data_IF_998485542659
#
_entry.id   IF_998485542659
#
_cell.length_a   1.000
_cell.length_b   1.000
_cell.length_c   1.000
_cell.angle_alpha   90.00
_cell.angle_beta   90.00
_cell.angle_gamma   90.00
#
_symmetry.space_group_name_H-M   'P 1'
#
loop_
_entity.id
_entity.type
_entity.pdbx_description
1 polymer ?
#
# COMPACT_ATOMS: atom_id res chain seq x y z
N UNK A 1 17.22 -2.44 -25.73
CA UNK A 1 17.48 -2.76 -24.45
C UNK A 1 15.86 -2.98 -23.97
N UNK A 2 16.21 -4.28 -23.15
CA UNK A 2 14.80 -4.77 -23.09
C UNK A 2 13.68 -4.60 -21.88
N UNK A 3 12.96 -4.03 -22.02
CA UNK A 3 11.90 -3.31 -20.56
C UNK A 3 11.77 -4.43 -19.56
N UNK A 4 12.76 -5.51 -19.44
CA UNK A 4 12.61 -6.22 -18.01
C UNK A 4 12.97 -5.57 -16.61
N UNK A 5 13.42 -4.39 -16.96
CA UNK A 5 14.07 -4.08 -15.76
C UNK A 5 13.53 -3.07 -14.50
N UNK A 6 12.65 -2.83 -15.01
CA UNK A 6 11.86 -1.92 -14.71
C UNK A 6 9.92 -2.27 -13.74
N UNK A 7 10.30 -3.32 -13.86
CA UNK A 7 9.40 -4.72 -13.17
C UNK A 7 8.56 -4.02 -11.81
N UNK A 8 9.12 -3.75 -10.98
CA UNK A 8 8.77 -3.12 -9.80
C UNK A 8 9.32 -2.04 -9.03
N UNK A 9 9.31 -1.51 -8.18
CA UNK A 9 9.83 -0.44 -7.03
C UNK A 9 8.96 -0.20 -6.17
N UNK A 10 9.94 -0.21 -4.96
CA UNK A 10 9.83 -0.07 -3.62
C UNK A 10 9.21 1.42 -3.23
N UNK A 11 8.27 1.78 -2.90
CA UNK A 11 7.61 3.52 -2.03
C UNK A 11 7.56 3.33 -0.29
N UNK A 12 8.80 4.00 -0.08
CA UNK A 12 8.45 4.19 1.23
C UNK A 12 7.26 5.48 1.38
N UNK A 13 6.48 5.19 1.86
CA UNK A 13 5.66 6.34 2.33
C UNK A 13 6.45 7.55 2.56
N UNK A 14 7.24 7.60 3.96
CA UNK A 14 7.68 8.43 4.95
C UNK A 14 8.56 7.90 6.00
N UNK A 15 9.42 8.05 6.20
CA UNK A 15 10.35 7.95 7.67
C UNK A 15 10.47 9.02 7.98
N UNK A 16 10.55 8.85 9.29
CA UNK A 16 11.25 9.81 10.28
C UNK A 16 11.36 9.53 11.85
N UNK A 17 11.67 10.83 12.41
CA UNK A 17 11.44 10.11 14.12
C UNK A 17 10.31 10.36 14.55
N UNK A 18 9.69 9.99 15.91
CA UNK A 18 10.69 9.17 16.86
C UNK A 18 10.99 7.75 16.18
N UNK A 19 11.59 6.83 16.94
CA UNK A 19 12.58 5.60 16.65
C UNK A 19 12.77 5.11 15.33
N UNK A 20 13.39 6.08 14.99
CA UNK A 20 14.00 5.89 13.67
C UNK A 20 14.67 4.14 13.73
N UNK A 21 15.36 4.02 14.62
CA UNK A 21 16.45 2.81 14.33
C UNK A 21 15.37 1.50 14.51
N UNK A 22 14.17 1.81 15.23
CA UNK A 22 13.41 0.97 14.69
C UNK A 22 12.80 0.39 13.22
N UNK A 23 12.51 1.55 12.93
CA UNK A 23 11.82 1.46 11.44
C UNK A 23 12.91 1.45 10.85
N UNK A 24 14.12 1.54 10.74
CA UNK A 24 15.13 1.03 9.61
C UNK A 24 15.32 -0.67 10.10
N UNK A 25 15.06 -1.00 10.89
CA UNK A 25 14.82 -2.22 11.10
C UNK A 25 13.89 -2.86 10.19
N UNK A 26 12.25 -2.43 10.72
CA UNK A 26 11.48 -2.44 9.87
C UNK A 26 11.82 -2.86 8.52
N UNK A 27 12.15 -1.20 7.84
CA UNK A 27 12.56 -1.21 6.37
C UNK A 27 13.19 -1.96 5.93
N UNK A 28 14.58 -2.90 6.33
CA UNK A 28 15.16 -3.96 6.28
C UNK A 28 14.97 -5.12 6.25
N UNK A 29 13.92 -5.50 7.18
CA UNK A 29 13.38 -6.47 6.92
C UNK A 29 12.34 -6.82 5.64
N UNK A 30 11.72 -5.43 5.57
CA UNK A 30 10.69 -5.69 4.15
C UNK A 30 11.41 -5.76 2.97
N UNK A 31 12.69 -4.82 2.88
CA UNK A 31 13.37 -5.03 1.89
C UNK A 31 13.79 -6.65 1.40
N UNK A 32 14.59 -6.76 2.60
CA UNK A 32 15.11 -8.75 2.41
C UNK A 32 13.99 -9.21 2.35
N UNK A 33 12.66 -9.10 2.61
CA UNK A 33 11.75 -10.36 2.14
C UNK A 33 11.01 -10.31 0.91
N UNK A 34 11.04 -9.24 0.50
CA UNK A 34 10.81 -8.73 -0.69
C UNK A 34 11.92 -9.44 -1.58
N UNK A 35 12.51 -9.08 -1.80
CA UNK A 35 13.95 -9.50 -2.51
C UNK A 35 14.42 -10.84 -2.46
N UNK A 36 13.30 -11.88 -1.33
CA UNK A 36 13.95 -13.16 -1.36
C UNK A 36 12.37 -13.50 -1.95
N UNK A 37 11.21 -12.81 -2.64
CA UNK A 37 10.50 -12.97 -3.47
C UNK A 37 10.21 -12.65 -4.70
N UNK A 38 11.32 -11.88 -4.89
CA UNK A 38 11.53 -11.61 -6.45
C UNK A 38 12.44 -11.98 -7.01
N UNK A 39 13.61 -12.00 -6.25
CA UNK A 39 14.87 -12.49 -6.71
C UNK A 39 15.86 -12.09 -7.95
N UNK A 40 15.33 -10.83 -7.77
CA UNK A 40 15.71 -9.53 -8.89
C UNK A 40 15.86 -8.40 -8.07
N UNK A 41 16.90 -7.81 -8.57
CA UNK A 41 17.33 -6.38 -7.93
C UNK A 41 16.08 -5.64 -8.66
N UNK A 42 15.62 -4.45 -7.59
CA UNK A 42 14.88 -3.46 -7.98
C UNK A 42 15.15 -1.69 -7.08
N UNK A 43 14.38 -0.92 -7.57
CA UNK A 43 14.27 0.14 -6.94
C UNK A 43 13.85 0.93 -5.76
N UNK A 44 14.03 1.92 -5.41
CA UNK A 44 13.88 1.87 -4.18
C UNK A 44 14.14 3.81 -4.15
N UNK A 45 12.42 4.49 -3.82
CA UNK A 45 12.07 6.06 -3.17
C UNK A 45 11.82 5.66 -1.44
N UNK A 46 12.61 6.49 -1.21
CA UNK A 46 12.24 6.49 0.28
C UNK A 46 12.08 8.11 0.35
N UNK A 47 11.05 8.84 1.17
CA UNK A 47 10.63 9.88 1.93
C UNK A 47 10.89 10.18 2.86
N UNK A 48 11.66 10.86 3.37
CA UNK A 48 12.53 11.30 4.65
C UNK A 48 12.17 12.69 5.32
N UNK A 49 11.47 12.63 6.67
CA UNK A 49 10.71 13.41 7.37
C UNK A 49 12.20 14.93 7.28
N UNK A 50 13.16 14.35 7.59
CA UNK A 50 14.35 15.34 8.22
C UNK A 50 15.76 14.97 7.81
N UNK A 51 16.64 15.43 7.56
CA UNK A 51 17.99 15.14 6.96
C UNK A 51 18.80 14.48 8.20
N UNK A 52 18.47 14.35 9.09
CA UNK A 52 19.26 12.99 10.65
C UNK A 52 18.71 11.50 9.98
N UNK A 53 17.50 11.46 9.25
CA UNK A 53 16.99 10.36 9.42
C UNK A 53 18.30 9.74 7.97
N UNK A 54 18.54 11.05 7.10
CA UNK A 54 18.45 9.98 5.44
C UNK A 54 19.89 9.59 5.58
N UNK A 55 21.52 9.96 6.54
CA UNK A 55 22.51 9.22 6.36
C UNK A 55 22.12 7.85 7.17
N UNK A 56 21.88 7.26 8.38
CA UNK A 56 21.75 6.24 8.44
C UNK A 56 21.01 5.32 7.83
N UNK A 57 20.00 5.43 7.21
CA UNK A 57 18.58 4.53 5.64
C UNK A 57 20.09 4.49 4.92
N UNK A 58 20.45 5.71 4.11
CA UNK A 58 21.37 5.38 2.99
C UNK A 58 22.85 4.43 3.63
N UNK A 59 23.33 4.29 4.78
CA UNK A 59 24.12 3.81 4.70
C UNK A 59 23.61 2.16 4.71
N UNK A 60 22.17 2.37 5.76
CA UNK A 60 21.68 0.78 5.67
C UNK A 60 21.50 0.33 4.36
N UNK A 61 20.62 1.03 3.21
CA UNK A 61 20.40 0.63 1.54
C UNK A 61 21.56 0.64 0.84
N UNK A 62 22.91 1.26 1.11
CA UNK A 62 24.23 0.68 0.29
C UNK A 62 25.21 -0.63 0.96
N UNK A 63 24.42 -1.25 1.85
CA UNK A 63 24.91 -2.15 2.39
C UNK A 63 23.67 -3.71 1.90
N UNK A 64 23.16 -3.18 1.56
CA UNK A 64 22.19 -3.97 0.47
C UNK A 64 22.50 -4.33 -1.28
N UNK A 65 22.81 -5.00 -1.52
CA UNK A 65 23.75 -5.63 -2.92
C UNK A 65 22.38 -5.74 -3.93
N UNK A 66 21.02 -6.09 -3.87
CA UNK A 66 20.30 -6.18 -4.23
C UNK A 66 19.75 -4.67 -4.33
N UNK A 67 19.97 -3.94 -4.09
CA UNK A 67 18.87 -2.85 -4.08
C UNK A 67 20.10 -1.64 -5.52
N UNK A 68 18.87 -1.85 -6.64
CA UNK A 68 20.00 -0.49 -7.65
C UNK A 68 20.07 0.29 -7.91
N UNK A 69 18.83 0.66 -7.49
CA UNK A 69 19.29 2.61 -7.16
C UNK A 69 17.94 2.69 -6.34
N UNK A 70 18.54 3.92 -5.67
CA UNK A 70 18.20 4.44 -4.18
C UNK A 70 17.83 6.17 -4.80
N UNK A 71 16.63 6.51 -4.44
CA UNK A 71 16.10 7.63 -4.88
C UNK A 71 15.54 8.52 -3.55
N UNK A 72 16.16 9.11 -2.69
CA UNK A 72 15.89 9.91 -1.64
C UNK A 72 15.17 11.32 -1.75
N UNK A 73 14.08 11.78 -1.03
CA UNK A 73 13.11 12.89 -1.06
C UNK A 73 13.48 12.94 0.33
N UNK A 74 13.70 14.11 1.05
CA UNK A 74 13.98 14.89 1.65
C UNK A 74 13.45 16.42 2.28
N UNK A 75 12.12 16.23 3.01
CA UNK A 75 11.48 17.26 3.15
C UNK A 75 10.82 17.81 4.31
N UNK A 76 11.36 18.52 5.23
CA UNK A 76 10.55 18.83 6.49
C UNK A 76 9.29 18.92 6.10
N UNK A 77 8.29 18.50 6.92
CA UNK A 77 6.91 19.12 6.89
C UNK A 77 6.01 17.94 7.24
N UNK A 78 4.72 17.73 6.91
CA UNK A 78 3.97 16.88 6.67
C UNK A 78 3.67 15.70 5.78
N UNK A 79 3.40 14.72 6.21
CA UNK A 79 3.00 13.65 5.21
C UNK A 79 2.49 14.41 3.39
N UNK A 80 1.60 14.52 3.70
CA UNK A 80 1.14 15.03 1.81
C UNK A 80 2.19 16.03 1.21
N UNK A 81 2.50 16.97 1.91
CA UNK A 81 3.49 17.70 1.80
C UNK A 81 4.93 17.18 1.09
N UNK A 82 4.81 16.04 1.87
CA UNK A 82 6.02 15.48 1.60
C UNK A 82 6.04 14.40 0.54
N UNK A 83 4.60 14.08 0.27
CA UNK A 83 4.57 13.36 -0.81
C UNK A 83 4.50 14.50 -2.31
N UNK A 84 3.74 15.36 -2.36
CA UNK A 84 3.10 16.32 -3.17
C UNK A 84 4.73 16.91 -4.25
N UNK A 85 6.07 16.96 -3.13
CA UNK A 85 7.15 17.76 -3.54
C UNK A 85 7.56 17.19 -3.93
N UNK A 86 7.96 15.50 -4.07
CA UNK A 86 9.19 14.34 -4.17
C UNK A 86 9.03 14.56 -5.82
N UNK A 87 10.80 15.15 -6.37
CA UNK A 87 10.92 14.96 -7.83
C UNK A 87 11.10 13.54 -8.40
N UNK A 88 10.94 12.77 -7.54
CA UNK A 88 11.02 11.35 -8.38
C UNK A 88 9.82 10.69 -8.51
N UNK A 89 8.61 11.64 -8.60
CA UNK A 89 7.31 10.85 -9.32
C UNK A 89 7.63 10.52 -10.30
N UNK A 90 8.15 11.36 -11.06
CA UNK A 90 8.50 11.20 -13.07
C UNK A 90 8.61 9.96 -12.92
N UNK A 91 9.75 9.75 -12.66
CA UNK A 91 10.15 7.95 -12.68
C UNK A 91 9.70 6.76 -12.71
N UNK A 92 8.10 7.27 -11.64
CA UNK A 92 7.20 6.24 -11.58
C UNK A 92 6.58 5.26 -12.55
N UNK A 93 6.31 6.50 -13.78
CA UNK A 93 5.47 5.91 -14.92
C UNK A 93 6.36 4.94 -15.66
N UNK A 94 7.80 4.59 -15.55
CA UNK A 94 8.58 3.59 -15.85
C UNK A 94 8.52 2.08 -15.54
N UNK A 95 7.37 2.02 -14.12
CA UNK A 95 7.42 1.03 -13.44
C UNK A 95 5.85 0.43 -13.83
N UNK A 96 6.32 -1.05 -14.20
CA UNK A 96 4.35 -1.78 -13.72
C UNK A 96 3.93 -1.86 -12.96
N UNK A 97 4.71 -1.85 -11.52
CA UNK A 97 4.35 -2.15 -9.95
C UNK A 97 4.83 -1.23 -9.28
N UNK A 98 4.52 -0.36 -8.39
CA UNK A 98 4.59 0.55 -7.54
C UNK A 98 3.98 -0.38 -6.06
N UNK A 99 5.10 -0.54 -4.59
CA UNK A 99 4.88 -1.37 -3.71
C UNK A 99 4.92 0.27 -2.58
N UNK A 100 3.93 0.67 -2.35
CA UNK A 100 3.84 1.72 -1.34
C UNK A 100 3.61 1.24 0.00
N UNK A 101 4.44 1.40 1.12
CA UNK A 101 4.56 1.02 2.54
C UNK A 101 4.74 1.95 3.48
N UNK A 102 4.26 2.66 4.97
CA UNK A 102 4.09 2.72 5.74
C UNK A 102 5.65 2.17 6.51
N UNK A 103 6.47 3.18 7.51
CA UNK A 103 7.50 2.57 8.12
C UNK A 103 7.46 1.98 8.80
N UNK A 104 6.49 2.00 9.53
CA UNK A 104 6.19 1.17 11.29
C UNK A 104 4.90 -0.14 10.38
N UNK A 105 5.33 -0.30 9.34
CA UNK A 105 4.21 -1.41 8.79
C UNK A 105 5.03 -2.61 8.34
N UNK A 106 5.34 -3.73 8.99
CA UNK A 106 6.07 -4.93 8.75
C UNK A 106 5.53 -6.07 7.67
N UNK A 107 6.10 -6.55 6.74
CA UNK A 107 5.40 -7.38 5.92
C UNK A 107 5.43 -8.81 6.90
N UNK A 108 4.55 -9.74 7.23
CA UNK A 108 4.26 -10.80 7.85
C UNK A 108 4.79 -12.27 7.00
N UNK A 109 3.51 -11.97 6.06
CA UNK A 109 3.31 -13.42 5.11
C UNK A 109 2.99 -13.05 3.40
N UNK A 110 3.51 -12.48 2.78
CA UNK A 110 3.32 -11.95 1.24
C UNK A 110 3.91 -12.69 0.21
N UNK A 111 3.46 -12.96 -1.09
CA UNK A 111 4.13 -13.37 -1.91
C UNK A 111 3.94 -11.84 -3.56
N UNK A 112 4.81 -11.12 -3.57
CA UNK A 112 4.70 -10.07 -4.22
C UNK A 112 3.98 -10.53 -5.57
N UNK A 113 5.07 -11.64 -5.91
CA UNK A 113 3.82 -11.79 -7.59
C UNK A 113 2.68 -12.53 -7.77
N UNK A 114 2.59 -12.70 -6.69
CA UNK A 114 1.41 -13.15 -6.48
C UNK A 114 0.27 -12.37 -6.33
N UNK A 115 0.54 -11.32 -5.32
CA UNK A 115 -0.40 -9.79 -5.46
C UNK A 115 -0.30 -9.10 -6.76
N UNK A 116 0.69 -9.05 -7.13
CA UNK A 116 0.56 -8.36 -8.67
C UNK A 116 -0.24 -8.87 -9.59
N UNK A 117 0.04 -10.59 -9.57
CA UNK A 117 -1.14 -11.16 -10.31
C UNK A 117 -2.50 -11.26 -10.15
N UNK A 118 -2.86 -11.05 -8.43
CA UNK A 118 -4.39 -10.70 -8.81
C UNK A 118 -4.47 -9.74 -8.60
N UNK A 119 -4.11 -8.27 -8.92
CA UNK A 119 -4.39 -7.28 -9.17
C UNK A 119 -4.83 -7.21 -10.38
N UNK A 120 -3.68 -7.71 -11.43
CA UNK A 120 -3.70 -7.56 -12.70
C UNK A 120 -4.83 -8.43 -13.19
N UNK A 121 -5.25 -9.68 -12.53
CA UNK A 121 -6.48 -10.77 -12.41
C UNK A 121 -8.05 -10.06 -12.93
N UNK A 122 -7.97 -9.26 -11.67
CA UNK A 122 -9.04 -8.93 -11.43
C UNK A 122 -9.48 -7.29 -11.33
N UNK A 123 -8.38 -6.88 -12.49
CA UNK A 123 -8.39 -5.71 -12.72
C UNK A 123 -8.44 -4.53 -11.47
N UNK A 124 -7.69 -4.23 -10.35
CA UNK A 124 -7.89 -4.01 -9.05
C UNK A 124 -7.08 -2.75 -9.00
N UNK A 125 -7.59 -1.34 -8.78
CA UNK A 125 -6.89 -0.30 -8.88
C UNK A 125 -5.66 -0.30 -7.36
N UNK A 126 -6.49 -0.40 -5.80
CA UNK A 126 -5.82 -0.03 -4.93
C UNK A 126 -5.61 -1.49 -4.37
N UNK A 127 -4.65 -2.89 -4.29
CA UNK A 127 -4.38 -3.83 -3.89
C UNK A 127 -4.09 -3.69 -2.32
N UNK A 128 -4.76 -4.26 -1.16
CA UNK A 128 -3.80 -4.19 0.14
C UNK A 128 -3.85 -5.06 0.82
N UNK A 129 -3.03 -6.08 1.47
CA UNK A 129 -2.94 -7.33 2.17
C UNK A 129 -3.97 -6.91 3.59
N UNK A 130 -4.07 -8.04 4.06
CA UNK A 130 -4.60 -8.15 5.16
C UNK A 130 -3.62 -7.11 6.34
N UNK A 131 -4.65 -6.34 7.01
CA UNK A 131 -3.42 -5.39 8.05
C UNK A 131 -3.23 -5.75 9.46
N UNK A 132 -2.83 -6.93 10.16
CA UNK A 132 -3.22 -6.43 11.33
C UNK A 132 -2.74 -5.62 12.26
N UNK A 133 -3.04 -5.33 13.48
CA UNK A 133 -3.22 -3.77 14.32
C UNK A 133 -4.07 -2.46 13.45
N UNK A 134 -3.92 -2.63 12.61
CA UNK A 134 -5.12 -1.78 12.07
C UNK A 134 -6.26 -1.37 12.56
N UNK A 135 -7.30 -0.22 11.94
CA UNK A 135 -8.33 0.34 12.34
C UNK A 135 -9.45 -0.40 12.46
N UNK A 136 -9.47 -0.75 11.22
CA UNK A 136 -10.55 -1.25 11.06
C UNK A 136 -10.81 -3.27 10.82
N UNK A 137 -11.43 -3.98 11.51
CA UNK A 137 -11.92 -4.77 11.83
C UNK A 137 -12.41 -5.53 10.54
N UNK A 138 -12.77 -4.72 9.27
CA UNK A 138 -12.96 -5.85 8.22
C UNK A 138 -11.41 -5.93 7.41
N UNK A 139 -10.76 -5.43 7.22
CA UNK A 139 -9.16 -5.53 7.24
C UNK A 139 -8.52 -6.95 7.83
N UNK A 140 -9.42 -7.86 8.78
CA UNK A 140 -8.70 -9.01 9.05
C UNK A 140 -10.03 -10.26 9.12
N UNK A 141 -11.20 -9.77 8.51
CA UNK A 141 -12.43 -10.16 9.13
C UNK A 141 -12.21 -12.00 8.60
N UNK A 142 -11.72 -11.99 7.37
CA UNK A 142 -11.80 -13.42 6.11
C UNK A 142 -10.32 -13.96 6.59
N UNK A 143 -10.68 -15.22 6.40
CA UNK A 143 -9.44 -16.43 6.08
C UNK A 143 -8.93 -15.96 5.18
N UNK A 144 -7.76 -16.84 4.83
CA UNK A 144 -7.04 -17.31 3.65
C UNK A 144 -7.88 -17.20 2.58
N UNK A 145 -7.79 -17.21 1.18
CA UNK A 145 -7.63 -17.09 -0.19
C UNK A 145 -9.06 -16.62 -0.32
N UNK A 146 -9.54 -15.52 0.63
CA UNK A 146 -10.35 -14.57 0.01
C UNK A 146 -9.79 -13.35 -0.57
N UNK A 147 -10.46 -12.61 -1.68
CA UNK A 147 -10.34 -11.50 -1.79
C UNK A 147 -11.67 -10.67 -1.33
N UNK A 148 -11.67 -9.69 -0.59
CA UNK A 148 -13.20 -8.75 -0.34
C UNK A 148 -12.84 -7.71 -0.98
N UNK A 149 -13.56 -7.06 -1.94
CA UNK A 149 -13.55 -5.70 -3.15
C UNK A 149 -14.64 -4.95 -1.93
N UNK A 150 -13.71 -3.79 -1.31
CA UNK A 150 -14.15 -2.79 -0.87
C UNK A 150 -14.39 -1.30 -1.17
N UNK A 151 -15.05 -0.72 -0.50
CA UNK A 151 -15.21 0.87 -0.87
C UNK A 151 -13.74 1.69 0.23
N UNK A 152 -13.66 0.88 1.08
CA UNK A 152 -12.53 1.21 1.86
C UNK A 152 -11.55 0.25 2.12
N UNK A 153 -10.37 0.61 2.18
CA UNK A 153 -9.15 -0.14 2.77
C UNK A 153 -8.11 0.69 3.55
N UNK A 154 -6.96 0.12 4.17
CA UNK A 154 -6.74 1.31 5.01
C UNK A 154 -5.05 1.46 4.44
N UNK A 155 -4.73 2.77 4.29
CA UNK A 155 -3.98 2.79 3.12
C UNK A 155 -2.30 3.20 3.62
N UNK A 156 -2.19 1.54 4.48
CA UNK A 156 -0.92 1.18 5.23
C UNK A 156 -0.11 0.46 4.52
N UNK A 157 -0.38 -0.33 3.47
CA UNK A 157 -0.02 -1.07 2.15
C UNK A 157 -0.47 -1.12 1.27
N UNK A 158 0.21 -1.02 -0.08
CA UNK A 158 -0.91 -0.70 -1.16
C UNK A 158 -0.03 -1.73 -2.55
N UNK A 159 -0.17 -1.72 -3.57
CA UNK A 159 0.25 -2.24 -4.18
C UNK A 159 -0.48 -1.12 -5.91
N UNK A 160 0.03 -0.28 -6.60
CA UNK A 160 -0.22 0.21 -7.55
C UNK A 160 0.33 -0.38 -8.88
N UNK A 161 -0.15 0.22 -10.29
CA UNK A 161 0.40 0.88 -11.25
C UNK A 161 0.83 2.43 -11.14
N UNK A 162 1.32 3.00 -12.06
CA UNK A 162 1.41 4.51 -11.81
C UNK A 162 0.20 5.15 -12.29
N UNK A 163 -0.67 4.89 -12.84
CA UNK A 163 -1.83 5.68 -12.77
C UNK A 163 -2.44 5.47 -11.28
N UNK A 164 -3.41 4.31 -11.19
CA UNK A 164 -3.64 4.69 -9.97
C UNK A 164 -2.90 4.80 -8.39
N UNK A 165 -1.70 5.11 -8.42
CA UNK A 165 -0.93 5.85 -7.99
C UNK A 165 -0.77 7.15 -8.13
N UNK A 166 -1.12 7.73 -9.14
CA UNK A 166 -1.05 9.35 -9.42
C UNK A 166 -2.68 9.77 -8.79
N UNK A 167 -3.67 8.77 -9.05
CA UNK A 167 -5.31 8.77 -8.39
C UNK A 167 -5.18 8.97 -7.15
N UNK A 168 -4.15 7.62 -6.34
CA UNK A 168 -3.87 8.26 -4.92
C UNK A 168 -3.02 9.27 -4.27
N UNK A 169 -2.47 10.08 -4.85
CA UNK A 169 -1.63 11.41 -5.13
C UNK A 169 -3.13 12.22 -4.97
N UNK A 170 -3.91 12.38 -6.02
CA UNK A 170 -4.95 13.45 -6.30
C UNK A 170 -6.05 13.46 -5.24
N UNK A 171 -6.35 12.40 -4.57
CA UNK A 171 -7.20 12.25 -3.73
C UNK A 171 -6.66 12.53 -2.26
N UNK A 172 -5.35 12.60 -2.02
CA UNK A 172 -4.73 13.45 -0.60
C UNK A 172 -4.73 14.82 -0.62
N UNK A 173 -5.54 15.35 0.34
CA UNK A 173 -5.60 16.96 0.55
C UNK A 173 -4.54 17.36 1.37
N UNK A 174 -3.80 18.55 0.82
CA UNK A 174 -2.67 19.43 1.70
C UNK A 174 -3.52 20.05 3.26
N UNK A 175 -4.86 20.44 3.31
CA UNK A 175 -6.03 20.13 4.29
C UNK A 175 -5.79 19.41 5.06
N UNK A 176 -5.69 17.90 4.48
CA UNK A 176 -5.89 16.52 5.64
C UNK A 176 -4.67 15.79 5.49
N UNK A 177 -3.65 17.01 6.43
CA UNK A 177 -1.92 16.23 6.04
C UNK A 177 -2.07 14.87 6.67
N UNK A 178 -3.12 14.68 7.35
CA UNK A 178 -2.99 13.49 8.46
C UNK A 178 -3.49 11.88 7.45
N UNK A 179 -3.97 12.38 6.13
CA UNK A 179 -4.72 11.88 5.51
C UNK A 179 -5.97 10.81 6.26
N UNK A 180 -6.06 11.11 7.28
CA UNK A 180 -7.37 10.46 7.72
C UNK A 180 -8.77 10.95 6.85
N UNK A 181 -9.11 9.60 6.74
CA UNK A 181 -10.87 9.68 6.05
C UNK A 181 -10.38 9.27 4.77
N UNK A 182 -9.16 9.57 3.96
CA UNK A 182 -9.28 8.87 2.50
C UNK A 182 -9.06 8.20 2.02
N UNK A 183 -9.05 6.83 2.65
CA UNK A 183 -9.07 5.32 2.94
C UNK A 183 -10.61 5.24 3.10
N UNK A 184 -11.62 6.03 3.80
CA UNK A 184 -13.06 5.42 3.67
C UNK A 184 -13.71 5.79 2.14
N UNK A 185 -13.43 7.13 1.37
CA UNK A 185 -13.74 7.41 0.32
C UNK A 185 -13.43 6.96 -0.87
N UNK A 186 -12.62 5.57 -0.99
CA UNK A 186 -12.06 5.24 -2.43
C UNK A 186 -13.52 4.56 -2.88
N UNK A 187 -14.74 3.87 -2.63
CA UNK A 187 -16.04 4.53 -3.09
C UNK A 187 -16.92 5.39 -4.10
N UNK A 188 -16.38 6.62 -2.81
CA UNK A 188 -17.01 7.97 -3.72
C UNK A 188 -16.17 8.04 -4.25
N UNK A 189 -14.39 7.84 -4.99
CA UNK A 189 -13.71 8.63 -6.16
C UNK A 189 -13.92 7.16 -6.80
N UNK A 190 -14.94 6.31 -7.22
CA UNK A 190 -15.10 5.17 -7.85
C UNK A 190 -13.86 4.47 -8.16
N UNK A 191 -12.86 4.39 -6.82
CA UNK A 191 -11.47 3.56 -7.36
C UNK A 191 -11.85 2.11 -6.52
N UNK A 192 -11.80 1.45 -7.55
CA UNK A 192 -11.93 -0.38 -7.27
C UNK A 192 -10.46 -0.96 -6.37
N UNK A 193 -11.00 -0.87 -5.15
CA UNK A 193 -10.00 -1.26 -4.15
C UNK A 193 -10.05 -2.77 -3.77
N UNK A 194 -9.58 -3.52 -3.36
CA UNK A 194 -9.83 -4.69 -2.49
C UNK A 194 -9.00 -5.18 -1.73
N UNK A 195 -8.62 -5.81 -0.44
CA UNK A 195 -8.03 -6.96 0.46
C UNK A 195 -7.97 -7.89 -0.11
N UNK A 196 -7.03 -8.65 -0.13
CA UNK A 196 -6.55 -9.82 -0.73
C UNK A 196 -6.31 -10.53 1.06
N UNK A 197 -6.96 -11.32 1.78
CA UNK A 197 -6.34 -11.82 3.12
C UNK A 197 -5.30 -13.31 3.42
N UNK A 198 -5.16 -13.81 2.31
CA UNK A 198 -3.99 -14.38 1.86
C UNK A 198 -2.46 -13.92 2.26
N UNK A 199 -2.53 -12.57 2.27
CA UNK A 199 -1.48 -12.05 2.80
C UNK A 199 -1.79 -10.99 4.05
N UNK A 200 -0.34 -10.85 4.92
CA UNK A 200 -0.41 -10.24 5.74
C UNK A 200 0.53 -8.95 6.31
N UNK A 201 0.28 -7.92 6.85
CA UNK A 201 1.45 -6.97 7.05
C UNK A 201 0.95 -6.68 8.36
N UNK A 202 1.59 -6.35 9.57
CA UNK A 202 1.80 -5.67 10.88
C UNK A 202 2.09 -4.41 10.97
N UNK A 203 0.88 -3.23 11.20
CA UNK A 203 1.23 -2.27 11.85
C UNK A 203 2.33 -2.51 13.27
N UNK A 204 2.86 -1.95 13.40
CA UNK A 204 4.37 -2.22 14.54
C UNK A 204 4.19 -0.91 15.33
N UNK A 205 3.90 0.18 15.20
CA UNK A 205 3.89 1.27 16.21
C UNK A 205 2.54 1.57 16.51
N UNK A 206 2.03 2.39 17.66
CA UNK A 206 1.11 2.94 17.77
C UNK A 206 0.72 4.34 17.17
N UNK A 207 0.20 5.33 16.30
CA UNK A 207 -0.29 6.43 15.55
C UNK A 207 0.31 7.56 16.83
N UNK A 208 1.43 8.59 16.08
CA UNK A 208 2.21 9.79 16.94
C UNK A 208 1.04 10.54 16.33
N UNK A 209 0.02 10.89 15.46
CA UNK A 209 -1.06 11.89 15.50
C UNK A 209 -1.43 12.22 16.72
N UNK A 210 -1.79 13.49 16.66
CA UNK A 210 -2.46 13.78 17.29
C UNK A 210 -3.76 13.88 17.06
N UNK A 211 -4.43 12.93 17.72
CA UNK A 211 -5.82 12.29 17.16
C UNK A 211 -6.92 13.37 17.40
N UNK A 212 -6.84 14.18 18.27
CA UNK A 212 -7.97 15.42 18.45
C UNK A 212 -7.49 16.25 16.45
N UNK A 213 -6.60 17.10 16.35
CA UNK A 213 -6.31 17.79 15.25
C UNK A 213 -6.58 16.68 14.15
N UNK A 214 -5.77 15.43 13.85
CA UNK A 214 -6.03 14.57 12.96
C UNK A 214 -7.81 14.32 12.45
N UNK A 215 -8.25 14.01 14.17
CA UNK A 215 -10.03 14.12 13.77
C UNK A 215 -10.83 14.80 12.92
N UNK A 216 -10.64 16.34 13.87
CA UNK A 216 -10.81 17.47 13.14
C UNK A 216 -10.53 17.55 11.95
N UNK A 217 -9.68 17.12 11.16
CA UNK A 217 -8.94 17.42 9.99
C UNK A 217 -9.87 16.71 9.03
N UNK A 218 -10.16 15.21 9.90
CA UNK A 218 -10.87 13.80 9.02
C UNK A 218 -12.45 14.94 8.81
N UNK A 219 -13.07 15.27 10.03
CA UNK A 219 -14.60 15.69 10.03
C UNK A 219 -14.73 16.15 8.70
N UNK A 220 -13.79 17.38 8.93
CA UNK A 220 -13.75 18.56 7.56
C UNK A 220 -13.51 17.87 6.17
N UNK A 221 -12.69 17.26 6.09
CA UNK A 221 -12.18 16.34 4.60
C UNK A 221 -13.66 15.75 4.43
N UNK A 222 -14.30 15.06 5.24
CA UNK A 222 -15.47 14.17 5.05
C UNK A 222 -16.79 15.39 4.74
N UNK A 223 -17.28 16.51 5.33
CA UNK A 223 -17.67 17.33 5.66
C UNK A 223 -18.05 18.07 3.83
N UNK A 224 -16.80 18.14 3.57
CA UNK A 224 -16.56 18.81 2.31
C UNK A 224 -16.89 18.47 0.86
N UNK A 225 -17.32 16.82 1.22
CA UNK A 225 -17.34 15.64 0.41
C UNK A 225 -18.97 15.46 0.75
N UNK A 226 -19.58 15.93 1.46
CA UNK A 226 -21.38 15.86 1.53
C UNK A 226 -21.39 14.75 2.65
N UNK A 227 -20.38 14.04 4.17
CA UNK A 227 -20.50 13.25 4.57
C UNK A 227 -20.70 13.57 6.30
N UNK A 228 -21.22 13.87 6.81
CA UNK A 228 -21.54 14.16 7.97
C UNK A 228 -20.54 13.19 9.56
N UNK A 229 -20.32 11.83 8.91
CA UNK A 229 -19.71 11.14 9.52
C UNK A 229 -18.95 10.05 8.97
N UNK A 230 -18.07 9.00 9.49
CA UNK A 230 -17.58 7.85 9.25
C UNK A 230 -19.04 6.28 9.03
N UNK A 231 -20.41 7.07 9.54
CA UNK A 231 -21.24 6.10 9.29
C UNK A 231 -21.84 6.57 8.02
N UNK A 232 -22.47 7.60 7.74
CA UNK A 232 -22.79 8.26 6.87
C UNK A 232 -22.32 7.37 5.36
N UNK A 233 -20.74 7.64 5.67
CA UNK A 233 -19.84 6.92 4.42
C UNK A 233 -19.97 5.23 3.88
N UNK A 234 -20.33 4.83 5.65
CA UNK A 234 -20.19 3.16 5.36
C UNK A 234 -22.00 2.49 4.98
N UNK A 235 -22.92 3.77 5.56
CA UNK A 235 -24.14 3.42 4.98
C UNK A 235 -24.10 3.68 3.38
N UNK A 236 -23.66 4.63 2.61
CA UNK A 236 -23.63 5.24 1.15
C UNK A 236 -22.66 4.01 0.53
N UNK A 237 -21.40 3.46 1.34
CA UNK A 237 -20.27 2.88 0.66
C UNK A 237 -20.20 1.41 1.64
N UNK A 238 -20.73 0.54 1.75
CA UNK A 238 -20.14 -0.59 2.30
C UNK A 238 -18.59 -1.09 2.48
N UNK A 239 -18.33 -1.19 3.39
CA UNK A 239 -16.53 -1.16 3.49
C UNK A 239 -16.28 -2.23 2.38
N UNK A 240 -17.23 -3.63 2.74
CA UNK A 240 -16.85 -5.07 2.06
C UNK A 240 -18.11 -4.85 1.00
N UNK A 241 -17.94 -5.16 -0.13
CA UNK A 241 -19.54 -5.27 -1.04
C UNK A 241 -19.50 -6.08 -1.87
N UNK A 242 -17.93 -7.01 -1.40
CA UNK A 242 -18.16 -8.29 -2.78
C UNK A 242 -17.18 -9.15 -1.81
N UNK A 243 -17.44 -10.61 -2.25
CA UNK A 243 -16.41 -11.64 -1.31
C UNK A 243 -16.18 -12.48 -2.53
N UNK A 244 -14.71 -13.04 -2.78
CA UNK A 244 -14.28 -13.76 -4.28
C UNK A 244 -13.66 -14.71 -3.23
N UNK A 245 -14.10 -15.95 -3.02
CA UNK A 245 -13.23 -17.46 -2.47
C UNK A 245 -12.04 -17.65 -4.11
N UNK A 246 -10.75 -17.27 -3.57
CA UNK A 246 -10.06 -18.65 -4.46
C UNK A 246 -9.64 -19.59 -4.33
N UNK A 247 -10.02 -20.45 -5.42
CA UNK A 247 -10.11 -21.62 -5.07
C UNK A 247 -9.21 -22.58 -4.65
N UNK A 248 -7.78 -21.77 -5.31
CA UNK A 248 -6.46 -22.77 -4.72
C UNK A 248 -5.35 -21.51 -3.73
N UNK A 249 -4.76 -22.11 -3.03
CA UNK A 249 -3.84 -21.10 -2.63
C UNK A 249 -2.31 -21.15 -3.80
N UNK A 250 -1.78 -20.05 -4.35
CA UNK A 250 -1.18 -19.79 -5.12
C UNK A 250 -0.18 -20.54 -4.58
N UNK A 251 0.36 -21.67 -5.17
CA UNK A 251 1.83 -22.68 -5.03
C UNK A 251 2.62 -21.87 -5.89
N UNK A 252 3.82 -21.39 -5.17
CA UNK A 252 4.95 -21.05 -5.96
C UNK A 252 5.50 -21.08 -7.68
N UNK A 253 4.70 -22.54 -7.36
CA UNK A 253 5.39 -23.50 -8.82
C UNK A 253 4.66 -23.35 -10.22
N UNK A 254 3.81 -22.70 -10.37
CA UNK A 254 3.21 -22.83 -12.06
C UNK A 254 3.06 -21.49 -12.60
N UNK A 255 4.13 -21.78 -13.88
CA UNK A 255 4.61 -20.85 -14.40
C UNK A 255 3.17 -19.73 -14.74
N UNK A 256 3.54 -18.01 -15.40
CA UNK A 256 2.83 -17.49 -15.31
C UNK A 256 1.65 -16.97 -16.42
N UNK A 257 1.92 -17.72 -17.29
CA UNK A 257 0.78 -18.20 -18.48
C UNK A 257 -0.58 -19.07 -17.91
N UNK A 258 0.08 -20.21 -17.39
CA UNK A 258 -0.91 -21.35 -16.95
C UNK A 258 -1.95 -21.07 -15.76
N UNK A 259 -1.47 -20.09 -14.60
CA UNK A 259 -2.17 -19.38 -14.12
C UNK A 259 -3.31 -18.78 -14.13
N UNK A 260 -2.89 -17.96 -15.33
CA UNK A 260 -4.17 -17.19 -15.28
C UNK A 260 -5.54 -17.93 -16.55
N UNK A 261 -5.40 -19.06 -17.09
CA UNK A 261 -5.95 -19.89 -17.72
C UNK A 261 -6.96 -20.59 -16.52
N UNK A 262 -6.75 -20.68 -15.50
CA UNK A 262 -7.03 -21.52 -14.59
C UNK A 262 -8.14 -20.65 -13.47
N UNK A 263 -7.99 -19.57 -13.55
CA UNK A 263 -8.48 -18.40 -12.91
C UNK A 263 -10.15 -18.03 -13.60
N UNK A 264 -9.83 -17.80 -15.04
CA UNK A 264 -11.17 -17.56 -15.72
C UNK A 264 -12.07 -19.00 -15.70
N UNK A 265 -11.80 -20.03 -15.30
CA UNK A 265 -12.58 -21.01 -15.56
C UNK A 265 -13.71 -22.11 -14.18
N UNK A 266 -12.90 -20.67 -12.91
CA UNK A 266 -13.48 -21.32 -11.81
C UNK A 266 -13.67 -20.15 -10.46
N UNK A 267 -14.57 -19.21 -11.14
CA UNK A 267 -14.65 -18.06 -10.05
C UNK A 267 -16.35 -18.77 -9.26
N UNK A 268 -16.05 -18.98 -8.04
CA UNK A 268 -17.05 -18.84 -7.36
C UNK A 268 -17.87 -17.66 -6.85
N UNK A 269 -18.41 -16.81 -7.14
CA UNK A 269 -19.39 -15.89 -6.06
C UNK A 269 -19.94 -16.35 -5.33
N UNK A 270 -19.55 -15.77 -3.73
CA UNK A 270 -20.46 -16.16 -2.96
C UNK A 270 -21.49 -14.92 -2.62
N UNK A 271 -22.42 -15.41 -3.39
CA UNK A 271 -23.72 -14.49 -2.89
C UNK A 271 -24.10 -14.80 -1.68
N UNK A 272 -23.80 -14.18 -0.93
CA UNK A 272 -24.36 -13.77 0.94
C UNK A 272 -24.37 -12.35 0.86
#
# INVERSE_FOLDING_TARGET
>A
MSSTDNFFIYYLAAIGNPNIDYKIKILKHNLCYIFNNIKKPYDIIINCYDDDCALPIETMLNSLSFIRNIFIHKKKGILVELWNTNPHHDILKNYENIFFILDDVKIINMNIINLIFIKKTFNISFLSPKVIGGTWDYMRKYNNNVIGFANNIEIFCLLFDYNDFMKFMHINDINNPWTWGVDLLLGYYNIKSAVYYNFSVKHMLPSNSNHGIAGGQMATYLNERGFKSVNDVNEKYKPIYKIIQCPYPFSSLLPFKRKRLLYKNKMILLNK
#
